data_IF_806749300499
#
_entry.id   IF_806749300499
#
_cell.length_a   1.000
_cell.length_b   1.000
_cell.length_c   1.000
_cell.angle_alpha   90.00
_cell.angle_beta   90.00
_cell.angle_gamma   90.00
#
_symmetry.space_group_name_H-M   'P 1'
#
loop_
_entity.id
_entity.type
_entity.pdbx_description
1 polymer ?
#
# COMPACT_ATOMS: atom_id res chain seq x y z
N UNK A 1 8.52 16.44 -24.95
CA UNK A 1 8.93 15.47 -24.53
C UNK A 1 7.42 14.65 -23.99
N UNK A 2 6.21 15.14 -24.41
CA UNK A 2 4.72 14.65 -23.99
C UNK A 2 4.38 13.35 -24.50
N UNK A 3 3.43 12.81 -23.37
CA UNK A 3 2.68 12.07 -24.11
C UNK A 3 2.81 10.52 -23.58
N UNK A 4 3.68 10.17 -22.49
CA UNK A 4 4.15 8.84 -21.86
C UNK A 4 2.67 8.34 -21.30
N UNK A 5 2.24 9.68 -20.76
CA UNK A 5 1.59 9.58 -19.25
C UNK A 5 -0.31 8.99 -20.15
N UNK A 6 -0.19 9.93 -21.08
CA UNK A 6 -1.71 10.00 -21.58
C UNK A 6 -2.11 8.99 -22.25
N UNK A 7 -1.40 8.43 -23.00
CA UNK A 7 -1.73 7.10 -23.54
C UNK A 7 -1.83 5.63 -22.66
N UNK A 8 -1.39 5.63 -21.41
CA UNK A 8 -1.83 4.43 -20.30
C UNK A 8 -3.24 5.00 -19.53
N UNK A 9 -3.57 6.28 -19.49
CA UNK A 9 -4.61 6.39 -18.71
C UNK A 9 -6.18 6.42 -19.83
N UNK A 10 -5.73 6.81 -21.12
CA UNK A 10 -6.68 6.34 -22.13
C UNK A 10 -7.22 4.84 -22.25
N UNK A 11 -6.13 4.11 -21.86
CA UNK A 11 -6.34 2.56 -22.10
C UNK A 11 -7.08 2.11 -20.45
N UNK A 12 -6.90 2.53 -19.46
CA UNK A 12 -7.23 2.20 -18.03
C UNK A 12 -8.60 2.81 -18.23
N UNK A 13 -8.62 3.93 -18.97
CA UNK A 13 -10.38 4.11 -19.07
C UNK A 13 -10.88 3.29 -19.78
N UNK A 14 -10.85 2.96 -20.28
CA UNK A 14 -11.49 1.94 -21.78
C UNK A 14 -11.40 0.80 -21.12
N UNK A 15 -10.68 0.31 -20.46
CA UNK A 15 -10.66 -1.04 -19.38
C UNK A 15 -12.13 -0.69 -19.11
N UNK A 16 -11.72 0.02 -17.93
CA UNK A 16 -12.51 0.59 -16.86
C UNK A 16 -14.13 0.86 -17.47
N UNK A 17 -14.58 1.56 -18.67
CA UNK A 17 -15.48 1.51 -19.36
C UNK A 17 -16.27 0.49 -19.51
N UNK A 18 -15.63 -0.94 -20.33
CA UNK A 18 -16.07 -1.87 -20.24
C UNK A 18 -16.29 -3.06 -19.19
N UNK A 19 -16.53 -2.15 -18.21
CA UNK A 19 -16.76 -3.43 -16.72
C UNK A 19 -15.89 -4.14 -16.04
N UNK A 20 -14.53 -3.57 -16.49
CA UNK A 20 -13.41 -4.82 -16.39
C UNK A 20 -13.39 -5.06 -14.31
N UNK A 21 -13.64 -3.48 -13.90
CA UNK A 21 -13.30 -3.71 -11.99
C UNK A 21 -14.52 -5.02 -11.55
N UNK A 22 -15.57 -4.83 -11.98
CA UNK A 22 -16.24 -5.97 -11.57
C UNK A 22 -16.42 -7.25 -11.88
N UNK A 23 -15.34 -7.52 -13.24
CA UNK A 23 -14.87 -8.92 -13.39
C UNK A 23 -13.42 -9.31 -12.25
N UNK A 24 -12.51 -8.16 -12.44
CA UNK A 24 -11.36 -8.45 -11.55
C UNK A 24 -11.44 -8.82 -10.14
N UNK A 25 -13.03 -8.14 -9.82
CA UNK A 25 -12.90 -8.51 -8.47
C UNK A 25 -13.87 -9.90 -8.54
N UNK A 26 -14.45 -10.22 -8.95
CA UNK A 26 -14.80 -11.74 -9.06
C UNK A 26 -13.79 -12.79 -9.78
N UNK A 27 -12.63 -12.11 -10.43
CA UNK A 27 -11.48 -13.26 -10.28
C UNK A 27 -10.27 -13.54 -9.32
N UNK A 28 -10.40 -12.45 -8.57
CA UNK A 28 -9.21 -12.58 -7.06
C UNK A 28 -9.92 -13.78 -6.68
N UNK A 29 -10.83 -13.93 -6.54
CA UNK A 29 -10.86 -15.28 -5.82
C UNK A 29 -11.49 -16.84 -6.28
N UNK A 30 -11.14 -16.47 -7.92
CA UNK A 30 -11.00 -17.68 -8.66
C UNK A 30 -10.47 -18.59 -8.46
N UNK A 31 -10.52 -20.05 -8.37
CA UNK A 31 -9.81 -21.24 -7.76
C UNK A 31 -8.69 -21.88 -8.92
N UNK A 32 -8.36 -21.05 -9.84
CA UNK A 32 -6.94 -20.92 -10.55
C UNK A 32 -6.27 -19.65 -10.23
N UNK A 33 -5.09 -19.89 -9.62
CA UNK A 33 -4.22 -18.88 -9.14
C UNK A 33 -3.45 -17.84 -9.97
N UNK A 34 -3.38 -18.50 -10.99
CA UNK A 34 -2.65 -17.34 -12.30
C UNK A 34 -4.15 -16.68 -12.75
N UNK A 35 -5.10 -16.90 -12.34
CA UNK A 35 -6.00 -15.91 -13.24
C UNK A 35 -6.29 -14.94 -11.70
N UNK A 36 -6.21 -15.43 -10.16
CA UNK A 36 -6.31 -14.34 -9.37
C UNK A 36 -5.05 -13.33 -9.09
N UNK A 37 -3.66 -14.28 -9.66
CA UNK A 37 -2.59 -12.95 -9.72
C UNK A 37 -2.93 -12.29 -10.72
N UNK A 38 -3.42 -12.19 -12.05
CA UNK A 38 -3.53 -11.43 -13.12
C UNK A 38 -4.65 -10.04 -13.35
N UNK A 39 -6.09 -10.74 -11.96
CA UNK A 39 -6.99 -9.87 -11.69
C UNK A 39 -6.38 -8.93 -10.53
N UNK A 40 -5.73 -9.69 -9.57
CA UNK A 40 -4.91 -8.37 -8.48
C UNK A 40 -3.57 -7.35 -9.28
N UNK A 41 -3.25 -7.80 -10.24
CA UNK A 41 -2.07 -7.20 -11.08
C UNK A 41 -3.18 -6.31 -12.08
N UNK A 42 -3.66 -6.14 -12.54
CA UNK A 42 -5.10 -5.28 -13.14
C UNK A 42 -5.39 -4.39 -12.29
N UNK A 43 -5.65 -5.02 -11.04
CA UNK A 43 -6.41 -3.97 -10.03
C UNK A 43 -5.53 -2.97 -10.17
N UNK A 44 -4.27 -3.70 -9.33
CA UNK A 44 -3.24 -2.51 -8.87
C UNK A 44 -2.59 -1.87 -10.20
N UNK A 45 -2.62 -2.03 -10.59
CA UNK A 45 -2.47 -1.19 -12.36
C UNK A 45 -3.34 0.09 -12.37
N UNK A 46 -4.70 -0.49 -12.51
CA UNK A 46 -5.82 0.84 -12.77
C UNK A 46 -5.38 1.34 -10.88
N UNK A 47 -5.28 0.92 -10.05
CA UNK A 47 -4.79 1.74 -8.77
C UNK A 47 -3.47 2.52 -8.78
N UNK A 48 -2.48 2.47 -9.61
CA UNK A 48 -1.59 2.97 -9.75
C UNK A 48 -1.35 4.42 -10.48
N UNK A 49 -2.80 4.48 -11.69
CA UNK A 49 -2.77 5.43 -13.16
C UNK A 49 -3.08 6.71 -12.49
N UNK A 50 -4.03 6.86 -11.39
CA UNK A 50 -4.67 8.19 -11.10
C UNK A 50 -5.00 8.60 -10.08
N UNK A 51 -5.24 9.09 -9.06
CA UNK A 51 -6.30 9.36 -7.83
C UNK A 51 -7.47 9.10 -7.93
N UNK A 52 -8.09 9.27 -9.36
CA UNK A 52 -9.30 8.88 -9.26
C UNK A 52 -9.54 7.59 -10.11
N UNK A 53 -8.73 6.39 -10.37
CA UNK A 53 -8.80 5.26 -10.90
C UNK A 53 -8.57 4.47 -9.29
N UNK A 54 -7.96 5.59 -8.31
CA UNK A 54 -7.84 4.51 -7.58
C UNK A 54 -9.01 4.48 -6.72
N UNK A 55 -9.19 5.80 -6.55
CA UNK A 55 -10.84 5.65 -5.72
C UNK A 55 -12.22 4.71 -6.29
N UNK A 56 -12.27 5.02 -7.18
CA UNK A 56 -12.98 3.91 -8.22
C UNK A 56 -12.73 2.69 -7.52
N UNK A 57 -11.45 2.11 -7.44
CA UNK A 57 -11.13 0.66 -7.18
C UNK A 57 -11.29 0.41 -5.57
N UNK A 58 -11.29 1.43 -4.86
CA UNK A 58 -11.69 1.55 -3.81
C UNK A 58 -13.30 1.80 -3.67
N UNK A 59 -14.27 1.95 -4.36
CA UNK A 59 -15.76 1.75 -4.52
C UNK A 59 -16.20 0.88 -4.93
N UNK A 60 -14.96 0.31 -5.55
CA UNK A 60 -15.69 -1.53 -5.92
C UNK A 60 -15.36 -2.00 -4.61
N UNK A 61 -15.36 -2.13 -3.21
CA UNK A 61 -15.35 -2.37 -2.28
C UNK A 61 -13.74 -3.86 -2.60
N UNK A 62 -12.75 -3.47 -3.12
CA UNK A 62 -11.90 -4.05 -3.40
C UNK A 62 -10.34 -4.43 -2.56
N UNK A 63 -10.44 -2.91 -1.63
CA UNK A 63 -9.96 -3.42 -0.12
C UNK A 63 -10.11 -4.18 1.06
N UNK A 64 -11.65 -4.03 1.02
CA UNK A 64 -12.03 -5.51 2.15
C UNK A 64 -12.05 -6.52 1.83
N UNK A 65 -12.08 -6.83 -0.23
CA UNK A 65 -12.20 -8.23 -0.51
C UNK A 65 -10.55 -8.85 -0.54
N UNK A 66 -9.93 -7.46 -0.49
CA UNK A 66 -8.27 -8.09 -0.56
C UNK A 66 -7.74 -8.55 1.03
N UNK A 67 -8.12 -7.61 1.84
CA UNK A 67 -7.86 -7.80 3.27
C UNK A 67 -8.24 -9.34 3.89
N UNK A 68 -9.31 -9.77 2.83
CA UNK A 68 -9.81 -11.16 3.75
C UNK A 68 -9.07 -12.00 2.71
N UNK A 69 -8.77 -11.39 1.50
CA UNK A 69 -7.39 -13.13 0.88
C UNK A 69 -6.51 -12.97 1.76
N UNK A 70 -5.75 -11.92 2.33
CA UNK A 70 -4.84 -11.78 3.47
C UNK A 70 -5.20 -12.59 3.99
N UNK A 71 -6.12 -12.05 4.82
CA UNK A 71 -6.63 -13.49 6.27
C UNK A 71 -6.68 -14.82 5.95
N UNK A 72 -7.30 -14.95 4.83
CA UNK A 72 -7.21 -16.43 4.68
C UNK A 72 -5.83 -17.25 4.41
N UNK A 73 -4.92 -16.44 4.18
CA UNK A 73 -3.67 -17.21 4.38
C UNK A 73 -3.08 -17.65 3.07
N UNK A 74 -2.56 -16.46 1.99
CA UNK A 74 -2.57 -17.08 0.63
C UNK A 74 -1.37 -17.40 0.61
N UNK A 75 -0.89 -17.95 -1.01
CA UNK A 75 0.38 -18.63 -1.24
C UNK A 75 1.04 -16.88 -1.42
N UNK A 76 1.96 -16.87 -1.16
CA UNK A 76 3.42 -15.87 -1.28
C UNK A 76 3.20 -14.75 -2.75
N UNK A 77 3.25 -15.67 -3.85
CA UNK A 77 2.93 -14.92 -4.84
C UNK A 77 1.43 -13.59 -5.08
N UNK A 78 0.38 -15.09 -4.38
CA UNK A 78 -0.82 -13.85 -4.29
C UNK A 78 -0.76 -12.66 -3.38
N UNK A 79 -0.25 -13.22 -1.74
CA UNK A 79 -0.06 -12.64 -1.08
C UNK A 79 0.97 -10.96 -1.52
N UNK A 80 2.06 -10.87 -2.75
CA UNK A 80 2.89 -9.96 -3.17
C UNK A 80 1.55 -8.76 -3.49
N UNK A 81 1.24 -9.73 -4.48
CA UNK A 81 -0.07 -8.98 -5.53
C UNK A 81 -0.77 -8.28 -4.81
N UNK A 82 -1.70 -8.70 -3.67
CA UNK A 82 -2.57 -8.14 -2.61
C UNK A 82 -1.63 -7.11 -1.69
N UNK A 83 -0.64 -6.83 -1.75
CA UNK A 83 0.23 -5.89 -1.18
C UNK A 83 0.42 -5.04 -1.72
N UNK A 84 1.47 -5.22 -3.14
CA UNK A 84 1.09 -4.24 -3.76
C UNK A 84 -0.57 -3.69 -4.02
N UNK A 85 -1.18 -4.01 -4.30
CA UNK A 85 -2.63 -3.51 -4.75
C UNK A 85 -2.84 -2.61 -3.52
N UNK A 86 -2.79 -3.22 -2.46
CA UNK A 86 -2.68 -2.57 -1.21
C UNK A 86 -2.03 -0.92 -0.92
N UNK A 87 -0.54 -0.81 -1.31
CA UNK A 87 0.32 -0.03 -1.18
C UNK A 87 -0.15 1.16 -2.09
N UNK A 88 -1.01 0.68 -3.64
CA UNK A 88 -1.50 1.51 -4.37
C UNK A 88 -2.59 2.46 -3.94
N UNK A 89 -3.70 1.83 -3.43
CA UNK A 89 -4.58 2.49 -2.62
C UNK A 89 -4.45 3.28 -1.89
N UNK A 90 -2.93 3.35 -1.51
CA UNK A 90 -2.57 4.38 -0.09
C UNK A 90 -1.65 5.58 -0.84
N UNK A 91 -1.25 5.63 -2.63
CA UNK A 91 -0.87 5.98 -2.85
C UNK A 91 -1.12 7.67 -3.47
N UNK A 92 -0.58 8.91 -3.85
CA UNK A 92 -0.56 10.18 -4.21
C UNK A 92 -1.65 10.74 -3.21
N UNK A 93 -1.92 12.07 -3.08
CA UNK A 93 -2.98 13.19 -2.58
C UNK A 93 -3.49 13.54 -3.63
N UNK A 94 -5.09 13.97 -3.08
CA UNK A 94 -5.64 13.74 -1.93
C UNK A 94 -5.41 12.39 -1.80
N UNK A 95 -5.73 12.02 0.00
CA UNK A 95 -5.74 10.40 0.23
C UNK A 95 -7.14 9.84 0.15
N UNK A 96 -7.51 8.69 -0.13
CA UNK A 96 -9.09 8.35 0.44
C UNK A 96 -9.05 8.67 2.08
N UNK A 97 -10.26 8.45 2.08
CA UNK A 97 -10.93 8.98 3.69
C UNK A 97 -10.70 7.78 4.44
N UNK A 98 -9.83 8.03 5.93
CA UNK A 98 -9.68 7.34 6.95
C UNK A 98 -10.71 6.33 7.18
N UNK A 99 -11.60 5.86 7.18
CA UNK A 99 -12.25 5.01 7.32
C UNK A 99 -12.12 3.92 5.82
N UNK A 100 -11.62 4.33 5.22
CA UNK A 100 -11.54 2.99 3.83
C UNK A 100 -9.78 2.93 4.63
N UNK A 101 -8.89 3.73 4.81
CA UNK A 101 -7.63 3.34 4.84
C UNK A 101 -7.40 2.88 6.12
N UNK A 102 -7.70 3.11 7.47
CA UNK A 102 -7.26 2.62 8.57
C UNK A 102 -7.68 1.13 8.83
N UNK A 103 -8.24 0.28 8.12
CA UNK A 103 -8.27 -0.90 8.29
C UNK A 103 -6.99 -1.28 7.26
N UNK A 104 -6.36 -1.17 6.80
CA UNK A 104 -4.75 -1.91 6.05
C UNK A 104 -4.06 -1.00 7.18
N UNK A 105 -3.67 -0.44 7.76
CA UNK A 105 -2.94 0.09 8.67
C UNK A 105 -2.13 -1.57 9.55
N UNK A 106 -3.19 -2.32 10.27
CA UNK A 106 -2.65 -3.37 11.03
C UNK A 106 -2.16 -4.48 10.35
N UNK A 107 -2.30 -4.75 9.39
CA UNK A 107 -1.90 -5.59 7.83
C UNK A 107 -0.87 -4.87 7.72
N UNK A 108 -0.64 -3.78 7.14
CA UNK A 108 0.44 -3.13 6.59
C UNK A 108 1.63 -2.96 7.86
N UNK A 109 1.86 -2.64 9.04
CA UNK A 109 2.11 -3.46 10.03
C UNK A 109 2.93 -4.44 10.56
N UNK A 110 1.72 -5.56 10.69
CA UNK A 110 2.19 -6.89 10.53
C UNK A 110 3.04 -7.41 9.42
N UNK A 111 2.74 -6.94 7.59
CA UNK A 111 3.59 -7.37 6.95
C UNK A 111 4.93 -6.20 6.67
N UNK A 112 5.21 -5.34 7.80
CA UNK A 112 6.74 -5.14 7.58
C UNK A 112 7.25 -6.05 8.14
N UNK A 113 7.33 -7.31 8.98
CA UNK A 113 8.12 -8.20 10.04
C UNK A 113 8.14 -9.16 8.99
N UNK A 114 7.20 -9.44 7.82
CA UNK A 114 7.81 -10.73 6.80
C UNK A 114 9.07 -10.66 6.35
N UNK A 115 9.17 -12.43 5.87
CA UNK A 115 11.09 -12.89 5.70
C UNK A 115 10.74 -12.08 4.05
N UNK A 116 9.76 -11.67 3.43
CA UNK A 116 9.77 -11.59 1.86
C UNK A 116 10.19 -10.02 1.33
N UNK A 117 11.48 -9.45 0.86
CA UNK A 117 11.36 -8.51 0.21
C UNK A 117 10.42 -7.84 -0.66
N UNK A 118 9.72 -8.64 -1.09
CA UNK A 118 8.64 -7.69 -2.27
C UNK A 118 7.75 -7.55 -1.16
N UNK A 119 7.23 -8.20 -0.71
CA UNK A 119 6.01 -8.18 1.02
C UNK A 119 6.21 -6.75 1.60
N UNK A 120 7.63 -7.03 2.13
CA UNK A 120 8.02 -5.67 3.41
C UNK A 120 8.32 -4.51 2.33
N UNK A 121 8.86 -4.39 1.20
CA UNK A 121 9.01 -3.53 0.52
C UNK A 121 7.20 -2.37 -0.09
N UNK A 122 6.40 -3.27 -0.15
CA UNK A 122 5.16 -2.65 -1.07
C UNK A 122 4.71 -2.07 0.96
N UNK A 123 4.56 -2.94 1.77
CA UNK A 123 4.18 -2.55 3.03
C UNK A 123 5.30 -1.42 3.54
N UNK A 124 6.36 -1.06 3.50
CA UNK A 124 6.76 -0.20 3.62
C UNK A 124 6.34 1.22 2.41
N UNK A 125 5.96 0.55 1.43
CA UNK A 125 5.28 1.90 0.40
C UNK A 125 4.39 2.39 0.78
N UNK A 126 3.24 1.28 1.26
CA UNK A 126 1.86 2.01 1.18
C UNK A 126 2.06 3.24 3.15
N UNK A 127 3.18 2.53 4.10
CA UNK A 127 3.08 3.39 5.28
C UNK A 127 3.64 4.84 4.79
N UNK A 128 4.18 4.85 4.02
CA UNK A 128 5.06 5.95 3.62
C UNK A 128 4.29 6.90 2.90
N UNK A 129 3.15 6.73 2.20
CA UNK A 129 2.36 7.09 1.23
C UNK A 129 1.39 7.55 2.31
N UNK A 130 0.54 6.96 3.15
CA UNK A 130 -0.15 7.25 4.46
C UNK A 130 0.78 8.37 5.47
N UNK A 131 2.30 8.25 5.56
CA UNK A 131 2.61 9.68 5.91
C UNK A 131 2.35 10.63 5.47
N UNK A 132 2.23 10.70 4.34
CA UNK A 132 1.82 12.25 4.02
C UNK A 132 0.52 13.24 4.67
N UNK A 133 -0.29 12.40 5.33
CA UNK A 133 -1.38 13.23 5.77
C UNK A 133 -1.54 12.34 7.14
N UNK A 134 -1.25 10.91 7.71
CA UNK A 134 -1.61 10.33 9.09
C UNK A 134 0.10 10.28 9.61
N UNK A 135 0.53 11.06 9.12
CA UNK A 135 1.98 10.65 10.05
C UNK A 135 1.82 10.78 11.80
N UNK A 136 1.38 11.85 12.17
CA UNK A 136 1.39 11.38 13.83
C UNK A 136 0.31 10.47 14.00
N UNK A 137 -0.88 10.14 13.57
CA UNK A 137 -1.49 8.32 13.87
C UNK A 137 -0.72 7.65 13.71
N UNK A 138 0.10 7.28 12.89
CA UNK A 138 1.06 6.47 12.14
C UNK A 138 1.96 5.93 13.04
N UNK A 139 2.16 6.93 14.06
CA UNK A 139 3.36 7.13 15.07
C UNK A 139 2.62 6.74 16.32
N UNK A 140 1.83 7.32 16.80
CA UNK A 140 0.50 6.73 17.92
C UNK A 140 0.34 5.47 17.92
N UNK A 141 0.10 4.92 16.52
CA UNK A 141 0.10 3.61 16.47
C UNK A 141 1.70 3.05 16.99
N UNK A 142 2.79 3.21 16.98
CA UNK A 142 3.76 3.25 17.27
C UNK A 142 4.87 2.18 16.45
N UNK A 143 4.65 3.00 14.69
CA UNK A 143 5.39 2.47 13.84
C UNK A 143 6.88 3.05 13.59
N UNK A 144 7.45 3.92 14.58
CA UNK A 144 8.70 4.17 14.49
C UNK A 144 9.67 2.97 15.20
N UNK A 145 9.32 2.58 16.27
CA UNK A 145 10.60 1.38 17.06
C UNK A 145 10.53 0.42 15.46
N UNK A 146 9.48 -0.44 14.96
CA UNK A 146 9.44 -1.05 13.92
C UNK A 146 10.87 -0.46 12.87
N UNK A 147 10.58 0.42 12.28
CA UNK A 147 10.93 1.15 11.43
C UNK A 147 12.55 1.51 11.66
N UNK A 148 12.99 1.94 12.89
CA UNK A 148 14.31 1.98 13.48
C UNK A 148 15.08 0.67 13.54
N UNK A 149 14.05 -0.40 13.47
CA UNK A 149 15.00 -2.07 14.07
C UNK A 149 15.11 -2.54 13.01
N UNK A 150 14.08 -2.12 12.07
CA UNK A 150 14.48 -2.46 10.41
C UNK A 150 15.94 -1.79 10.36
N UNK A 151 16.24 -0.66 10.31
CA UNK A 151 17.07 0.03 9.66
C UNK A 151 18.64 -0.11 10.62
N UNK A 152 18.11 -0.44 12.03
CA UNK A 152 19.37 -1.09 12.45
C UNK A 152 20.04 -2.15 12.66
N UNK A 153 18.79 -3.39 12.50
CA UNK A 153 18.94 -4.76 12.18
C UNK A 153 19.04 -5.76 11.48
N UNK A 154 18.47 -5.11 10.14
CA UNK A 154 18.43 -5.27 8.64
C UNK A 154 19.58 -4.87 7.72
N UNK A 155 20.01 -5.33 7.10
CA UNK A 155 21.44 -5.25 5.77
C UNK A 155 20.43 -4.39 4.30
N UNK A 156 19.49 -5.72 4.55
CA UNK A 156 18.63 -4.94 3.30
C UNK A 156 17.37 -4.60 3.63
N UNK A 157 17.20 -3.29 3.62
CA UNK A 157 15.47 -2.68 4.16
C UNK A 157 14.89 -1.65 2.93
N UNK A 158 14.03 -1.72 2.77
CA UNK A 158 13.04 -0.96 2.01
C UNK A 158 13.18 0.99 1.70
N UNK A 159 14.07 1.40 0.77
CA UNK A 159 14.67 2.54 1.01
C UNK A 159 13.10 4.00 1.40
N UNK A 160 11.95 3.13 1.19
CA UNK A 160 10.72 3.54 2.20
C UNK A 160 10.79 3.82 3.70
N UNK A 161 11.26 2.87 4.11
CA UNK A 161 11.54 3.28 5.51
C UNK A 161 12.39 4.42 5.89
N UNK A 162 13.69 4.61 5.06
CA UNK A 162 14.16 5.33 5.19
C UNK A 162 14.02 6.88 5.15
N UNK A 163 12.45 7.14 4.32
CA UNK A 163 12.21 8.21 3.33
C UNK A 163 11.11 8.26 4.74
N UNK A 164 10.73 7.52 4.72
CA UNK A 164 9.64 7.88 6.29
C UNK A 164 9.70 8.41 7.25
N UNK A 165 10.90 8.16 7.87
CA UNK A 165 12.02 8.12 8.94
C UNK A 165 12.54 9.66 8.92
N UNK A 166 12.66 9.69 7.88
CA UNK A 166 13.25 11.29 7.21
C UNK A 166 12.53 12.27 7.29
N UNK A 167 11.18 12.14 6.40
CA UNK A 167 9.73 12.71 6.51
C UNK A 167 9.41 13.18 7.89
N UNK A 168 9.58 11.93 9.56
CA UNK A 168 8.96 12.34 10.47
C UNK A 168 10.10 13.38 10.71
N UNK A 169 11.39 13.14 10.52
CA UNK A 169 12.17 14.68 11.21
C UNK A 169 11.99 15.71 10.91
N UNK A 170 11.98 15.78 8.87
CA UNK A 170 12.02 17.30 8.69
C UNK A 170 10.75 17.94 8.83
N UNK A 171 9.92 16.92 9.27
CA UNK A 171 8.48 17.91 9.57
C UNK A 171 7.86 17.58 10.62
N UNK A 172 8.61 17.16 11.34
CA UNK A 172 8.26 16.72 13.26
C UNK A 172 8.64 17.78 13.68
N UNK A 173 7.81 18.83 14.32
CA UNK A 173 7.97 19.77 15.47
C UNK A 173 7.77 19.10 16.41
N UNK A 174 7.98 17.95 16.49
CA UNK A 174 6.77 16.91 17.78
C UNK A 174 7.51 16.62 19.09
N UNK A 175 7.01 16.85 20.04
CA UNK A 175 7.60 16.24 21.15
C UNK A 175 8.07 14.64 20.99
N UNK A 176 7.26 13.69 20.45
CA UNK A 176 7.52 12.69 20.40
C UNK A 176 8.94 12.42 19.59
N UNK A 177 9.83 13.24 18.95
CA UNK A 177 10.81 12.68 18.25
C UNK A 177 11.98 13.15 19.22
N UNK A 178 11.70 13.76 19.94
CA UNK A 178 12.81 14.19 21.12
C UNK A 178 12.77 13.03 22.38
N UNK A 179 11.10 12.09 22.56
CA UNK A 179 11.30 11.08 23.37
C UNK A 179 12.33 10.17 22.80
N UNK A 180 12.38 9.82 21.26
CA UNK A 180 12.76 8.58 20.80
C UNK A 180 14.18 9.19 20.52
N UNK A 181 14.71 10.14 20.35
CA UNK A 181 15.88 10.81 20.96
C UNK A 181 16.31 10.03 22.27
N UNK A 182 15.79 10.01 23.00
CA UNK A 182 15.85 9.71 24.56
C UNK A 182 15.94 8.07 24.97
N UNK A 183 15.05 7.44 24.24
CA UNK A 183 15.28 6.15 24.23
C UNK A 183 16.67 5.54 24.71
N UNK A 184 17.17 4.59 25.12
CA UNK A 184 18.46 3.93 24.72
C UNK A 184 19.02 3.02 24.28
#
# INVERSE_FOLDING_TARGET
>A
MGNIGSAHTEQTQCIVHHGALGKFKEFMFSTNESIRESALLGLANIAADSPAFRDLVIDYDIVPCTLRIIEEGPSLLILRKCLWLLSNCCRESPLPSWGVLSPLIPTLFKMLLHHDEEVVDSAAWGLLCLSEEYSHTLIEMGILPILIGMVCETPNFPLSVLRFIGNVFLNGTDPQIDQLLKSP
#
